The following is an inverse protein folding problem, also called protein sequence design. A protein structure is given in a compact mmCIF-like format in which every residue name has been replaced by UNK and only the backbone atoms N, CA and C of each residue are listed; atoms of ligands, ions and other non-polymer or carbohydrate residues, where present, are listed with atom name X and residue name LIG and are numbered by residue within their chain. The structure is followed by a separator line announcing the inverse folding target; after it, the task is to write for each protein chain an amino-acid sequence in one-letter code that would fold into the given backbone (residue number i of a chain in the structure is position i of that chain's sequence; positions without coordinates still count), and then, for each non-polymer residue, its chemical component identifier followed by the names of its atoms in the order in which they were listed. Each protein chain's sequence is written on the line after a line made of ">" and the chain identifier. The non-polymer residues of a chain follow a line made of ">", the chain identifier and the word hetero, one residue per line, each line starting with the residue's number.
data_IF_417061991291
#
_entry.id   IF_417061991291
#
_cell.length_a   1.000
_cell.length_b   1.000
_cell.length_c   1.000
_cell.angle_alpha   90.00
_cell.angle_beta   90.00
_cell.angle_gamma   90.00
#
_symmetry.space_group_name_H-M   'P 1'
#
loop_
_entity.id
_entity.type
_entity.pdbx_description
1 polymer ?
#
# COMPACT_ATOMS: atom_id res chain seq x y z
N UNK A 1 -53.95 -10.91 -71.41
CA UNK A 1 -53.41 -11.59 -70.29
C UNK A 1 -52.12 -10.81 -69.91
N UNK A 2 -51.04 -10.39 -70.78
CA UNK A 2 -49.78 -9.63 -70.49
C UNK A 2 -50.35 -8.99 -69.33
N UNK A 3 -51.05 -7.91 -69.22
CA UNK A 3 -51.17 -6.77 -68.74
C UNK A 3 -51.56 -7.01 -66.91
N UNK A 4 -52.02 -8.15 -66.72
CA UNK A 4 -52.48 -8.89 -65.59
C UNK A 4 -51.08 -9.50 -64.76
N UNK A 5 -49.89 -10.35 -65.81
CA UNK A 5 -49.10 -10.80 -65.15
C UNK A 5 -48.07 -9.89 -65.07
N UNK A 6 -48.21 -8.80 -65.64
CA UNK A 6 -46.62 -7.81 -65.56
C UNK A 6 -47.13 -6.99 -63.95
N UNK A 7 -48.82 -6.83 -64.07
CA UNK A 7 -49.12 -6.34 -62.65
C UNK A 7 -48.97 -6.88 -61.30
N UNK A 8 -49.17 -8.62 -61.48
CA UNK A 8 -48.90 -8.87 -60.38
C UNK A 8 -47.37 -9.37 -59.86
N UNK A 9 -46.49 -9.23 -61.05
CA UNK A 9 -45.31 -9.39 -60.74
C UNK A 9 -44.72 -7.61 -60.31
N UNK A 10 -45.03 -6.99 -60.26
CA UNK A 10 -44.60 -5.74 -59.54
C UNK A 10 -45.25 -5.42 -58.47
N UNK A 11 -46.33 -6.00 -57.86
CA UNK A 11 -46.58 -6.21 -56.51
C UNK A 11 -45.96 -7.20 -55.66
N UNK A 12 -45.54 -8.46 -56.07
CA UNK A 12 -44.55 -9.55 -55.78
C UNK A 12 -42.88 -8.64 -55.38
N UNK A 13 -42.68 -8.08 -56.27
CA UNK A 13 -41.58 -7.10 -56.00
C UNK A 13 -41.23 -6.03 -54.68
N UNK A 14 -43.05 -5.40 -54.44
CA UNK A 14 -43.19 -4.85 -53.42
C UNK A 14 -43.12 -5.40 -52.54
N UNK A 15 -43.21 -6.49 -52.26
CA UNK A 15 -43.24 -7.22 -50.73
C UNK A 15 -41.79 -8.13 -50.52
N UNK A 16 -40.66 -8.16 -51.40
CA UNK A 16 -39.40 -8.26 -50.53
C UNK A 16 -38.51 -7.12 -50.62
N UNK A 17 -38.88 -6.07 -50.84
CA UNK A 17 -38.28 -4.31 -50.61
C UNK A 17 -38.74 -4.32 -48.81
N UNK A 18 -38.67 -5.20 -47.87
CA UNK A 18 -38.83 -5.69 -46.68
C UNK A 18 -37.87 -4.50 -46.31
N UNK A 19 -38.61 -3.35 -45.38
CA UNK A 19 -37.39 -2.67 -44.86
C UNK A 19 -36.30 -3.45 -43.90
N UNK A 20 -34.89 -3.54 -44.61
CA UNK A 20 -34.00 -3.77 -43.50
C UNK A 20 -33.66 -2.52 -42.77
N UNK A 21 -34.61 -2.43 -41.90
CA UNK A 21 -34.12 -1.51 -40.78
C UNK A 21 -32.59 -1.51 -40.52
N UNK A 22 -32.02 -0.36 -40.20
CA UNK A 22 -30.59 -1.14 -39.89
C UNK A 22 -30.56 -1.17 -38.08
N UNK A 23 -29.42 -2.22 -38.00
CA UNK A 23 -29.84 -2.41 -36.65
C UNK A 23 -29.55 -1.26 -35.64
N UNK A 24 -30.46 -0.84 -34.96
CA UNK A 24 -30.48 0.34 -34.43
C UNK A 24 -29.19 -0.36 -33.13
N UNK A 25 -28.22 0.57 -33.16
CA UNK A 25 -27.83 0.56 -32.08
C UNK A 25 -28.53 1.12 -30.96
N UNK A 26 -29.30 0.22 -30.35
CA UNK A 26 -30.23 0.23 -29.24
C UNK A 26 -29.27 0.16 -28.01
N UNK A 27 -29.01 1.25 -27.66
CA UNK A 27 -28.41 1.28 -26.38
C UNK A 27 -29.56 0.48 -25.45
N UNK A 28 -29.38 -0.89 -25.16
CA UNK A 28 -30.23 -1.54 -24.52
C UNK A 28 -29.80 -0.72 -23.06
N UNK A 29 -30.50 0.10 -22.64
CA UNK A 29 -30.90 0.77 -21.23
C UNK A 29 -31.51 -0.25 -20.89
N UNK A 30 -30.97 -1.60 -19.83
CA UNK A 30 -31.26 -2.12 -19.52
C UNK A 30 -31.74 -1.38 -18.17
N UNK A 31 -32.46 -0.90 -17.64
CA UNK A 31 -32.82 -0.06 -16.46
C UNK A 31 -33.41 -1.08 -15.66
N UNK A 32 -33.14 -2.71 -16.00
CA UNK A 32 -33.03 -3.76 -14.67
C UNK A 32 -31.41 -3.76 -13.81
N UNK A 33 -30.61 -3.32 -14.82
CA UNK A 33 -29.02 -3.38 -14.55
C UNK A 33 -28.89 -2.10 -13.86
N UNK A 34 -28.63 -1.82 -12.35
CA UNK A 34 -27.59 -1.16 -12.10
C UNK A 34 -26.48 -0.33 -12.66
N UNK A 35 -26.06 0.70 -13.03
CA UNK A 35 -24.65 1.17 -13.53
C UNK A 35 -23.47 1.14 -12.00
N UNK A 36 -22.85 -0.05 -12.46
CA UNK A 36 -22.02 -0.18 -11.20
C UNK A 36 -20.61 0.64 -11.82
N UNK A 37 -20.36 1.36 -10.72
CA UNK A 37 -18.90 2.12 -10.49
C UNK A 37 -17.73 1.39 -9.75
N UNK A 38 -16.69 1.61 -10.61
CA UNK A 38 -15.51 0.88 -9.87
C UNK A 38 -14.56 1.60 -9.26
N UNK A 39 -14.71 1.73 -8.07
CA UNK A 39 -13.50 1.92 -6.87
C UNK A 39 -12.05 1.55 -6.86
N UNK A 40 -11.15 1.81 -6.64
CA UNK A 40 -9.83 1.17 -5.79
C UNK A 40 -9.84 0.96 -4.80
N UNK A 41 -9.92 0.11 -4.06
CA UNK A 41 -9.59 -0.09 -2.47
C UNK A 41 -8.99 0.39 -2.08
N UNK A 42 -8.78 0.58 -0.42
CA UNK A 42 -7.69 2.10 -0.07
C UNK A 42 -7.57 1.37 1.17
N UNK A 43 -6.51 1.22 1.83
CA UNK A 43 -5.90 0.74 3.59
C UNK A 43 -7.00 1.28 4.11
N UNK A 44 -7.31 1.36 5.25
CA UNK A 44 -7.96 1.18 6.08
C UNK A 44 -6.37 1.61 7.42
N UNK A 45 -6.48 3.15 7.91
CA UNK A 45 -5.26 2.84 9.24
C UNK A 45 -6.04 4.13 9.77
N UNK A 46 -5.22 4.20 11.15
CA UNK A 46 -4.96 5.05 12.03
C UNK A 46 -3.65 6.22 11.31
N UNK A 47 -2.83 6.80 12.50
CA UNK A 47 -1.46 6.87 12.72
C UNK A 47 -0.96 6.38 13.38
N UNK A 48 0.21 6.46 13.17
CA UNK A 48 1.47 5.61 13.62
C UNK A 48 1.35 5.89 15.58
N UNK A 49 1.57 5.14 16.21
CA UNK A 49 1.25 5.27 17.33
C UNK A 49 2.83 5.31 18.15
N UNK A 50 3.62 6.38 18.25
CA UNK A 50 4.89 6.32 18.97
C UNK A 50 4.54 5.80 20.48
N UNK A 51 5.71 4.76 20.66
CA UNK A 51 5.98 4.12 22.23
C UNK A 51 7.36 4.93 22.73
N UNK A 52 8.69 5.07 21.66
CA UNK A 52 9.32 5.83 21.98
C UNK A 52 9.81 7.13 21.31
N UNK A 53 9.67 8.12 21.83
CA UNK A 53 10.11 9.52 21.36
C UNK A 53 11.74 9.58 21.09
N UNK A 54 12.07 9.79 20.19
CA UNK A 54 13.81 10.39 20.08
C UNK A 54 14.20 12.06 20.92
N UNK A 55 15.55 11.66 22.04
CA UNK A 55 15.77 13.08 22.46
C UNK A 55 16.68 13.80 20.81
N UNK A 56 15.62 14.94 20.57
CA UNK A 56 16.19 15.80 19.26
C UNK A 56 16.42 15.45 17.96
N UNK A 57 17.05 16.06 17.19
CA UNK A 57 17.35 15.29 16.26
C UNK A 57 19.07 15.31 16.08
N UNK A 58 19.29 14.35 15.23
CA UNK A 58 20.86 14.13 15.14
C UNK A 58 21.29 14.90 14.52
N UNK A 59 22.59 15.47 14.78
CA UNK A 59 23.46 16.33 14.03
C UNK A 59 23.66 16.03 12.63
N UNK A 60 23.43 14.40 12.18
CA UNK A 60 23.80 14.15 10.63
C UNK A 60 22.98 13.01 10.56
N UNK A 61 23.07 12.88 9.47
CA UNK A 61 22.07 11.74 8.78
C UNK A 61 22.36 10.31 9.49
N UNK A 62 22.09 9.79 10.12
CA UNK A 62 22.79 8.23 10.00
C UNK A 62 22.39 6.90 9.05
N UNK A 63 23.38 6.32 9.09
CA UNK A 63 23.72 5.22 8.39
C UNK A 63 22.57 4.13 9.31
N UNK A 64 21.72 3.37 8.33
CA UNK A 64 21.36 2.80 9.28
C UNK A 64 21.28 1.07 8.68
N UNK A 65 20.93 -0.17 9.31
CA UNK A 65 20.97 -1.52 8.90
C UNK A 65 19.79 -1.82 9.50
N UNK A 66 19.06 -2.41 8.60
CA UNK A 66 17.70 -2.77 8.58
C UNK A 66 17.85 -4.57 8.60
N UNK A 67 17.07 -4.95 9.81
CA UNK A 67 17.37 -6.70 9.78
C UNK A 67 15.73 -7.38 10.08
N UNK A 68 15.43 -8.24 9.62
CA UNK A 68 14.64 -9.45 9.33
C UNK A 68 13.68 -9.09 11.10
N UNK A 69 12.52 -8.66 10.49
CA UNK A 69 11.08 -8.71 11.53
C UNK A 69 10.77 -9.60 12.36
N UNK A 70 10.73 -9.80 13.45
CA UNK A 70 10.39 -10.93 14.13
C UNK A 70 8.94 -10.94 14.25
N UNK A 71 7.70 -12.14 13.71
CA UNK A 71 7.01 -12.60 14.19
C UNK A 71 6.31 -12.92 15.17
N UNK A 72 6.06 -12.48 15.84
CA UNK A 72 5.33 -12.73 17.46
C UNK A 72 3.76 -13.82 17.30
N UNK A 73 3.41 -13.84 16.27
CA UNK A 73 2.24 -14.46 16.44
C UNK A 73 2.23 -15.99 15.98
N UNK A 74 1.78 -16.75 16.22
CA UNK A 74 1.79 -18.14 15.81
C UNK A 74 1.35 -18.57 14.55
N UNK A 75 2.48 -18.76 13.39
CA UNK A 75 1.89 -19.22 12.57
C UNK A 75 2.66 -20.32 11.84
N UNK A 76 2.42 -20.53 10.54
CA UNK A 76 3.58 -21.58 9.71
C UNK A 76 4.59 -20.62 9.33
N UNK A 77 5.93 -21.08 9.29
CA UNK A 77 6.81 -20.33 8.42
C UNK A 77 7.22 -18.44 8.96
N UNK A 78 7.17 -18.75 10.07
CA UNK A 78 6.84 -17.27 10.22
C UNK A 78 8.52 -16.67 10.23
N UNK A 79 9.63 -17.43 10.45
CA UNK A 79 10.69 -15.59 9.53
C UNK A 79 10.75 -15.82 8.12
N UNK A 80 10.25 -16.56 6.96
CA UNK A 80 9.68 -16.27 5.75
C UNK A 80 8.50 -15.13 5.64
N UNK A 81 7.82 -15.02 6.28
CA UNK A 81 6.74 -13.73 6.71
C UNK A 81 7.60 -12.77 6.84
N UNK A 82 8.05 -12.66 8.18
CA UNK A 82 8.86 -11.75 8.92
C UNK A 82 10.51 -11.25 7.76
N UNK A 83 10.66 -12.32 6.98
CA UNK A 83 11.70 -11.31 5.99
C UNK A 83 10.99 -11.05 4.81
N UNK A 84 10.05 -11.42 4.80
CA UNK A 84 9.57 -10.97 3.28
C UNK A 84 8.33 -9.36 3.64
N UNK A 85 7.66 -9.58 4.81
CA UNK A 85 7.41 -8.11 5.02
C UNK A 85 8.49 -6.96 5.48
N UNK A 86 9.67 -7.39 6.20
CA UNK A 86 11.08 -6.20 6.24
C UNK A 86 11.55 -6.18 4.83
N UNK A 87 11.70 -6.94 3.94
CA UNK A 87 12.22 -6.29 2.41
C UNK A 87 11.01 -5.30 2.08
N UNK A 88 9.85 -5.36 2.37
CA UNK A 88 8.55 -4.12 1.80
C UNK A 88 9.13 -2.83 2.38
N UNK A 89 9.19 -2.96 3.90
CA UNK A 89 9.46 -2.22 4.39
C UNK A 89 10.65 -1.27 4.29
N UNK A 90 11.40 -2.23 4.41
CA UNK A 90 12.72 -1.97 3.78
C UNK A 90 12.75 -1.34 2.30
N UNK A 91 12.59 -1.35 1.40
CA UNK A 91 12.15 -0.93 -0.13
C UNK A 91 11.46 -0.11 0.05
N UNK A 92 10.52 0.40 0.47
CA UNK A 92 9.51 1.77 0.73
C UNK A 92 10.37 3.06 0.98
N UNK A 93 11.66 2.55 2.12
CA UNK A 93 11.88 3.38 2.83
C UNK A 93 13.31 3.56 2.19
N UNK A 94 13.81 2.79 1.62
CA UNK A 94 14.90 3.37 0.10
C UNK A 94 14.45 4.19 -0.72
N UNK A 95 13.44 3.92 -1.22
CA UNK A 95 12.12 4.46 -2.32
C UNK A 95 12.16 6.04 -1.57
N UNK A 96 11.47 6.22 -0.51
CA UNK A 96 11.65 7.44 -0.24
C UNK A 96 12.30 8.15 0.46
N UNK A 97 13.68 7.34 0.55
CA UNK A 97 14.70 8.12 1.48
C UNK A 97 14.82 8.77 2.73
N UNK A 98 14.23 7.58 3.71
CA UNK A 98 14.13 7.84 4.66
C UNK A 98 15.49 8.32 5.68
N UNK A 99 16.31 7.31 5.44
CA UNK A 99 17.78 7.23 5.28
C UNK A 99 18.86 7.76 4.18
N UNK A 100 19.79 7.88 4.47
CA UNK A 100 21.08 8.46 2.93
C UNK A 100 22.07 6.95 2.72
N UNK A 101 21.67 6.32 3.60
CA UNK A 101 22.13 4.58 3.56
C UNK A 101 21.21 4.05 4.28
N UNK A 102 20.62 2.98 3.47
CA UNK A 102 19.72 1.89 4.38
C UNK A 102 20.13 0.82 3.82
N UNK A 103 20.90 -0.41 4.43
CA UNK A 103 21.70 -1.38 4.35
C UNK A 103 20.61 -2.60 4.65
N UNK A 104 20.11 -3.57 4.01
CA UNK A 104 19.48 -4.78 4.42
C UNK A 104 20.13 -5.77 4.10
N UNK A 105 20.19 -6.63 5.86
CA UNK A 105 20.55 -7.90 5.82
C UNK A 105 19.76 -8.92 6.06
N UNK A 106 18.96 -9.61 4.69
CA UNK A 106 18.28 -10.46 4.84
C UNK A 106 18.42 -11.91 4.85
N UNK A 107 19.85 -11.85 5.32
CA UNK A 107 20.57 -13.29 6.20
C UNK A 107 20.63 -13.36 7.33
N UNK A 108 20.39 -12.28 8.06
CA UNK A 108 20.24 -11.87 9.78
C UNK A 108 19.37 -12.86 10.01
N UNK A 109 19.19 -13.17 11.34
CA UNK A 109 18.54 -14.03 12.24
C UNK A 109 17.39 -12.52 12.73
N UNK A 110 16.09 -13.43 12.76
CA UNK A 110 15.27 -12.79 13.18
C UNK A 110 15.03 -11.91 13.95
N UNK A 111 14.78 -10.48 14.29
CA UNK A 111 14.71 -9.35 15.41
C UNK A 111 15.17 -9.43 16.60
N UNK A 112 16.38 -9.23 17.13
CA UNK A 112 16.84 -9.78 18.58
C UNK A 112 17.97 -8.51 18.74
N UNK A 113 17.94 -7.60 19.73
CA UNK A 113 18.07 -6.51 20.08
C UNK A 113 20.11 -6.79 20.12
N UNK A 114 19.82 -7.82 21.05
CA UNK A 114 21.30 -8.20 21.37
C UNK A 114 22.19 -8.52 19.88
N UNK A 115 21.57 -9.08 19.12
CA UNK A 115 22.14 -9.41 17.59
C UNK A 115 22.07 -8.43 16.76
N UNK A 116 21.20 -7.94 16.58
CA UNK A 116 21.13 -6.58 16.20
C UNK A 116 22.46 -5.28 16.35
N UNK A 117 22.23 -5.19 17.51
CA UNK A 117 23.31 -4.18 17.58
C UNK A 117 24.72 -4.96 17.01
N UNK A 118 25.30 -5.90 17.63
CA UNK A 118 26.17 -6.80 17.19
C UNK A 118 26.91 -6.90 15.67
N UNK A 119 25.25 -7.08 15.24
CA UNK A 119 25.71 -7.03 13.58
C UNK A 119 25.94 -5.92 13.12
N UNK A 120 25.25 -4.65 13.79
CA UNK A 120 25.48 -3.70 13.18
C UNK A 120 26.98 -2.81 13.70
N UNK A 121 27.13 -2.77 14.58
CA UNK A 121 28.90 -2.61 14.74
C UNK A 121 29.68 -2.95 14.30
N UNK A 122 29.80 -4.25 13.53
CA UNK A 122 29.93 -5.05 12.35
C UNK A 122 30.43 -4.70 11.09
N UNK A 123 29.31 -4.30 10.67
CA UNK A 123 28.74 -3.73 9.66
C UNK A 123 29.35 -1.80 9.23
N UNK A 124 29.70 -1.58 10.59
CA UNK A 124 29.60 0.14 10.74
C UNK A 124 28.04 0.60 10.40
N UNK A 125 27.18 0.17 10.76
CA UNK A 125 26.21 1.24 10.39
C UNK A 125 26.36 1.95 12.15
N UNK A 126 25.60 3.41 12.31
CA UNK A 126 25.13 4.18 13.28
C UNK A 126 23.90 3.53 14.07
N UNK A 127 22.74 3.53 13.21
CA UNK A 127 21.62 3.13 13.51
C UNK A 127 21.27 1.33 13.26
N UNK A 128 20.42 0.50 14.14
CA UNK A 128 19.96 -0.61 13.81
C UNK A 128 18.37 -0.24 13.85
N UNK A 129 17.93 -1.07 12.45
CA UNK A 129 16.17 -0.90 12.48
C UNK A 129 16.00 -2.25 12.42
N UNK A 130 14.94 -2.92 13.44
CA UNK A 130 14.12 -4.04 13.70
C UNK A 130 12.85 -4.15 14.22
N UNK A 131 12.38 -5.21 14.76
CA UNK A 131 11.27 -4.90 15.08
C UNK A 131 10.34 -6.17 15.81
N UNK A 132 8.95 -6.20 15.39
CA UNK A 132 8.08 -7.22 15.07
C UNK A 132 6.97 -6.93 14.47
N UNK A 133 6.42 -7.95 13.46
CA UNK A 133 5.17 -8.17 13.33
C UNK A 133 4.30 -8.78 14.35
N UNK A 134 3.65 -8.20 14.50
CA UNK A 134 2.60 -8.31 15.93
C UNK A 134 1.74 -8.66 15.63
N UNK A 135 1.19 -8.88 14.29
CA UNK A 135 0.09 -9.34 14.02
C UNK A 135 -0.04 -9.47 12.10
N UNK A 136 -0.54 -10.76 11.76
CA UNK A 136 -0.27 -10.47 10.45
C UNK A 136 -1.54 -11.71 9.78
N UNK A 137 -2.71 -11.56 8.91
CA UNK A 137 -3.28 -12.28 8.11
C UNK A 137 -3.34 -11.52 6.46
N UNK A 138 -2.67 -12.75 5.75
CA UNK A 138 -3.13 -12.51 4.50
C UNK A 138 -4.54 -12.96 3.49
N UNK A 139 -5.58 -12.08 3.63
CA UNK A 139 -6.58 -12.87 3.13
C UNK A 139 -6.82 -12.93 1.55
N UNK A 140 -6.00 -12.80 0.94
CA UNK A 140 -6.01 -12.29 -0.40
C UNK A 140 -6.69 -11.56 -0.98
N UNK A 141 -7.50 -11.74 -2.22
CA UNK A 141 -8.75 -11.11 -3.30
C UNK A 141 -10.01 -11.41 -2.61
N UNK A 142 -10.18 -12.47 -1.58
CA UNK A 142 -10.87 -12.42 -0.97
C UNK A 142 -11.72 -12.03 0.28
N UNK A 143 -10.74 -12.29 1.06
CA UNK A 143 -10.90 -12.01 2.57
C UNK A 143 -9.98 -10.82 2.78
N UNK A 144 -10.13 -10.61 4.20
CA UNK A 144 -9.41 -9.47 5.04
C UNK A 144 -8.30 -9.34 4.98
N UNK A 145 -7.64 -8.30 4.46
CA UNK A 145 -5.81 -8.82 4.83
C UNK A 145 -5.40 -7.28 5.81
N UNK A 146 -4.72 -8.25 6.96
CA UNK A 146 -4.28 -6.94 8.31
C UNK A 146 -2.81 -7.30 8.65
N UNK A 147 -2.25 -6.18 8.57
CA UNK A 147 -0.90 -6.00 9.52
C UNK A 147 -0.34 -5.08 10.12
N UNK A 148 -0.05 -5.81 11.33
CA UNK A 148 0.27 -5.21 12.13
C UNK A 148 2.11 -4.94 12.63
N UNK A 149 2.89 -3.96 12.41
CA UNK A 149 4.10 -3.61 12.84
C UNK A 149 4.21 -2.71 14.05
N UNK A 150 5.43 -2.85 14.56
CA UNK A 150 6.28 -2.53 15.62
C UNK A 150 7.62 -2.20 14.71
N UNK A 151 8.18 -1.25 14.87
CA UNK A 151 9.85 -0.82 14.54
C UNK A 151 10.23 -0.11 15.08
N UNK A 152 11.25 -0.51 15.80
CA UNK A 152 12.80 0.01 16.89
C UNK A 152 13.63 0.37 16.26
N UNK A 153 14.20 1.55 16.86
CA UNK A 153 15.97 1.95 16.01
C UNK A 153 16.32 2.17 17.51
N UNK A 154 17.35 1.42 17.47
CA UNK A 154 18.18 1.28 18.16
C UNK A 154 19.51 1.72 17.70
N UNK A 155 20.31 2.87 18.69
CA UNK A 155 21.40 3.69 18.67
C UNK A 155 22.55 2.87 18.72
N UNK A 156 23.80 2.46 17.63
CA UNK A 156 24.60 1.28 17.76
C UNK A 156 25.87 1.63 18.45
N UNK A 157 25.88 3.01 19.00
CA UNK A 157 27.20 3.36 19.92
C UNK A 157 26.66 3.39 21.35
N UNK A 158 25.55 3.79 21.93
CA UNK A 158 25.11 3.72 22.91
C UNK A 158 24.16 2.19 23.61
N UNK A 159 23.20 1.84 21.95
CA UNK A 159 23.05 0.46 22.11
C UNK A 159 21.40 1.13 22.97
N UNK A 160 20.87 2.04 23.06
CA UNK A 160 19.82 2.68 23.11
C UNK A 160 18.59 2.70 22.57
N UNK A 161 17.42 2.57 22.83
CA UNK A 161 16.17 2.11 21.92
C UNK A 161 15.86 4.02 22.12
N UNK A 162 16.25 4.54 20.16
CA UNK A 162 16.03 5.82 20.46
C UNK A 162 14.61 6.14 19.76
N UNK A 163 13.96 5.14 19.22
CA UNK A 163 12.30 4.96 18.18
C UNK A 163 12.11 4.15 18.34
N UNK A 164 11.09 4.03 18.89
CA UNK A 164 9.99 2.60 18.97
C UNK A 164 8.40 3.13 18.83
N UNK A 165 8.17 2.51 17.52
CA UNK A 165 6.71 3.07 17.14
C UNK A 165 6.05 1.68 16.40
N UNK A 166 4.16 1.82 16.94
CA UNK A 166 3.28 0.50 16.30
C UNK A 166 2.31 1.28 15.33
N UNK A 167 2.46 0.35 14.06
CA UNK A 167 1.15 1.21 12.95
C UNK A 167 0.43 -0.61 12.66
N UNK A 168 -0.45 -0.16 12.24
CA UNK A 168 -1.96 -1.69 11.53
C UNK A 168 -2.51 -0.73 10.37
N UNK A 169 -2.40 -1.31 9.70
CA UNK A 169 -3.49 -1.33 8.60
C UNK A 169 -4.07 -2.75 8.60
N UNK A 170 -5.43 -2.20 7.62
CA UNK A 170 -6.77 -3.27 7.22
C UNK A 170 -6.76 -3.01 5.66
N UNK A 171 -6.86 -3.94 4.79
CA UNK A 171 -7.77 -3.85 3.51
C UNK A 171 -8.95 -4.99 4.03
N UNK A 172 -10.06 -4.16 3.85
CA UNK A 172 -11.57 -5.63 3.78
C UNK A 172 -11.33 -6.13 2.34
N UNK A 173 -12.43 -6.96 2.64
CA UNK A 173 -12.71 -7.91 1.40
C UNK A 173 -13.32 -7.10 0.37
N UNK A 174 -13.24 -7.06 -0.70
CA UNK A 174 -14.58 -6.92 -1.83
C UNK A 174 -15.81 -5.94 -1.47
N UNK A 175 -15.92 -5.16 -1.29
CA UNK A 175 -17.27 -4.73 -0.70
C UNK A 175 -18.49 -4.20 -2.15
N UNK A 176 -19.77 -4.96 -2.07
CA UNK A 176 -20.48 -4.01 -3.02
C UNK A 176 -21.50 -2.90 -2.51
N UNK A 177 -21.39 -1.94 -2.87
CA UNK A 177 -22.51 -0.74 -1.61
C UNK A 177 -22.93 -0.60 -3.23
N UNK A 178 -24.68 -1.24 -3.09
CA UNK A 178 -26.00 -1.13 -3.54
C UNK A 178 -26.84 0.07 -3.18
N UNK A 179 -26.84 0.71 -3.90
CA UNK A 179 -27.66 2.19 -3.92
C UNK A 179 -28.93 2.10 -4.80
N UNK A 180 -29.72 2.58 -4.58
CA UNK A 180 -31.23 2.62 -5.55
C UNK A 180 -30.96 2.73 -6.99
N UNK A 181 -30.42 3.74 -7.02
CA UNK A 181 -29.61 4.19 -8.27
C UNK A 181 -28.27 3.19 -9.48
N UNK A 182 -27.61 3.09 -8.85
CA UNK A 182 -26.25 2.65 -8.71
C UNK A 182 -26.14 2.01 -7.74
N UNK A 183 -24.63 0.73 -8.25
CA UNK A 183 -23.89 0.08 -7.37
C UNK A 183 -22.41 0.66 -7.42
N UNK A 184 -21.24 0.69 -6.60
CA UNK A 184 -20.36 1.02 -6.11
C UNK A 184 -19.27 -0.25 -6.05
N UNK A 185 -18.62 -0.76 -6.90
CA UNK A 185 -17.57 -2.21 -6.50
C UNK A 185 -16.11 -2.04 -5.94
N UNK A 186 -15.94 -2.26 -4.61
CA UNK A 186 -14.11 -2.04 -4.60
C UNK A 186 -13.23 -2.60 -5.52
N UNK A 187 -12.20 -2.69 -5.42
CA UNK A 187 -11.39 -3.22 -6.26
C UNK A 187 -10.03 -3.66 -5.53
N UNK A 188 -10.27 -5.07 -5.22
CA UNK A 188 -8.74 -5.02 -4.37
C UNK A 188 -7.68 -5.35 -5.18
N UNK A 189 -6.62 -4.85 -5.04
CA UNK A 189 -5.13 -4.78 -5.32
C UNK A 189 -4.71 -6.29 -5.32
N UNK A 190 -3.79 -6.68 -6.38
CA UNK A 190 -3.76 -8.29 -6.98
C UNK A 190 -2.90 -8.22 -5.91
N UNK A 191 -2.02 -8.09 -4.68
CA UNK A 191 -1.04 -8.12 -3.70
C UNK A 191 -1.64 -7.44 -2.62
N UNK A 192 -2.50 -7.79 -1.37
CA UNK A 192 -3.51 -6.87 -0.81
C UNK A 192 -2.35 -6.73 0.31
N UNK A 193 -1.32 -8.07 1.02
CA UNK A 193 -0.17 -7.73 1.90
C UNK A 193 0.28 -7.00 1.16
N UNK A 194 0.92 -6.70 0.19
CA UNK A 194 1.73 -5.35 -0.18
C UNK A 194 1.41 -4.18 0.34
N UNK A 195 0.41 -4.26 -0.27
CA UNK A 195 -0.67 -2.91 -0.31
C UNK A 195 -0.55 -1.95 1.20
N UNK A 196 -0.98 -3.01 2.14
CA UNK A 196 -1.59 -2.67 3.04
C UNK A 196 0.49 -2.87 4.00
N UNK A 197 1.27 -3.07 4.05
CA UNK A 197 2.69 -3.45 3.99
C UNK A 197 3.34 -1.68 3.18
N UNK A 198 2.83 -1.85 2.65
CA UNK A 198 3.94 -0.09 1.84
C UNK A 198 3.19 1.05 2.39
N UNK A 199 1.93 0.69 2.70
CA UNK A 199 1.05 1.90 3.03
C UNK A 199 1.42 2.53 4.39
N UNK A 200 1.24 1.51 5.60
CA UNK A 200 2.00 1.34 6.44
C UNK A 200 3.35 1.49 7.08
N UNK A 201 3.97 1.39 6.00
CA UNK A 201 5.75 1.59 6.00
C UNK A 201 6.25 3.12 5.70
N UNK A 202 5.19 3.72 4.87
CA UNK A 202 5.37 4.77 3.76
C UNK A 202 5.02 6.31 5.58
N UNK A 203 3.89 5.69 6.32
CA UNK A 203 3.26 6.35 7.22
C UNK A 203 4.50 6.84 8.17
N UNK A 204 5.02 5.29 8.75
CA UNK A 204 6.46 5.29 9.74
C UNK A 204 7.43 5.84 9.11
N UNK A 205 7.59 5.47 7.85
CA UNK A 205 8.84 6.27 6.99
C UNK A 205 8.92 7.96 7.29
N UNK A 206 7.30 8.60 7.03
CA UNK A 206 7.42 9.79 7.19
C UNK A 206 7.85 10.32 8.98
N UNK A 207 7.51 9.65 9.48
CA UNK A 207 7.81 9.82 11.21
C UNK A 207 9.17 10.08 11.01
N UNK A 208 10.08 8.99 10.72
CA UNK A 208 10.83 8.79 11.11
C UNK A 208 11.86 9.67 9.97
N UNK A 209 11.58 10.14 9.00
CA UNK A 209 12.23 11.19 8.46
C UNK A 209 11.78 12.97 8.93
N UNK A 210 10.95 12.67 9.20
CA UNK A 210 10.43 14.30 9.90
C UNK A 210 11.54 14.57 10.76
N UNK A 211 11.78 13.19 11.82
CA UNK A 211 12.61 13.86 13.05
C UNK A 211 14.30 13.49 12.53
N UNK A 212 14.59 12.91 11.38
CA UNK A 212 16.07 13.15 10.80
C UNK A 212 16.39 14.38 10.23
N UNK A 213 14.93 15.31 9.55
CA UNK A 213 14.93 16.83 9.04
C UNK A 213 15.14 18.16 10.38
N UNK A 214 16.23 18.08 10.43
CA UNK A 214 15.71 19.93 11.49
C UNK A 214 14.65 20.45 11.02
N UNK A 215 14.05 20.99 11.77
CA UNK A 215 13.24 22.05 11.92
C UNK A 215 13.84 23.22 10.44
N UNK A 216 13.61 23.30 9.37
CA UNK A 216 13.44 24.37 8.89
C UNK A 216 13.94 25.86 9.83
N UNK A 217 15.55 26.23 10.16
CA UNK A 217 14.86 27.42 10.86
C UNK A 217 14.52 28.70 10.32
N UNK A 218 13.43 29.32 10.73
CA UNK A 218 13.24 30.45 10.60
C UNK A 218 13.95 31.35 10.13
N UNK A 219 14.65 31.31 8.47
CA UNK A 219 14.94 32.46 8.21
C UNK A 219 14.27 33.43 8.53
N UNK A 220 15.21 34.19 9.44
CA UNK A 220 14.70 35.97 9.57
C UNK A 220 13.91 36.74 8.14
N UNK A 221 12.54 36.90 8.35
CA UNK A 221 12.61 38.09 6.67
C UNK A 221 13.41 38.48 7.00
N UNK A 222 13.92 38.33 5.10
CA UNK A 222 14.86 40.00 4.69
C UNK A 222 13.89 41.16 4.90
N UNK A 223 14.69 41.98 5.60
CA UNK A 223 13.70 43.51 5.39
C UNK A 223 13.71 43.54 4.18
N UNK A 224 12.38 44.23 3.94
CA UNK A 224 12.27 44.56 2.21
C UNK A 224 13.10 45.73 2.30
N UNK A 225 14.15 45.58 1.14
CA UNK A 225 14.91 47.21 0.74
C UNK A 225 13.83 47.84 0.21
N UNK A 226 13.86 49.23 0.82
CA UNK A 226 13.04 49.92 0.26
C UNK A 226 13.95 50.74 -1.03
#
# INVERSE_FOLDING_TARGET
>A
MHRLLSILLLFTACFYAGCSSPPRAGVNLDLASQPTFYVDDWVRRGNPQILVHPVGTPATKPTALFVPLRVTQPMNEPSIVGNNISRMVWQNWLQNQVFPVIEFDGGATPFRPDIALRLARQKGAQVVIGGYVTYFVDGGTVGDTRVSLQLDIYDVATGQLVWSMVHAGLLERQFTNDYLLFAVKARMPSDPAWAVTNTIAADMGTQVKNWLTPPEADLPDHPAAF
#
